data_IF_118915064843
#
_entry.id   IF_118915064843
#
_cell.length_a   1.000
_cell.length_b   1.000
_cell.length_c   1.000
_cell.angle_alpha   90.00
_cell.angle_beta   90.00
_cell.angle_gamma   90.00
#
_symmetry.space_group_name_H-M   'P 1'
#
loop_
_entity.id
_entity.type
_entity.pdbx_description
1 polymer ?
#
# COMPACT_ATOMS: atom_id res chain seq x y z
N UNK A 1 -12.17 15.96 -15.71
CA UNK A 1 -10.90 15.82 -15.44
C UNK A 1 -10.78 14.13 -15.08
N UNK A 2 -10.46 13.80 -15.51
CA UNK A 2 -9.43 12.54 -15.18
C UNK A 2 -9.30 12.21 -13.82
N UNK A 3 -9.91 11.01 -13.37
CA UNK A 3 -8.99 10.24 -11.81
C UNK A 3 -7.25 10.50 -12.57
N UNK A 4 -7.14 9.68 -13.75
CA UNK A 4 -5.90 8.85 -14.27
C UNK A 4 -4.92 9.58 -13.63
N UNK A 5 -5.07 11.02 -14.38
CA UNK A 5 -4.02 12.02 -14.42
C UNK A 5 -3.64 11.98 -12.77
N UNK A 6 -4.58 11.87 -11.93
CA UNK A 6 -4.02 12.12 -10.21
C UNK A 6 -3.52 10.64 -9.93
N UNK A 7 -3.11 9.60 -10.53
CA UNK A 7 -2.55 8.54 -9.96
C UNK A 7 -1.25 8.72 -10.46
N UNK A 8 -0.30 8.16 -9.34
CA UNK A 8 0.98 7.84 -8.97
C UNK A 8 1.47 6.43 -9.33
N UNK A 9 1.89 5.84 -10.04
CA UNK A 9 2.96 4.54 -9.92
C UNK A 9 3.49 4.37 -8.80
N UNK A 10 3.62 3.19 -7.99
CA UNK A 10 3.77 2.93 -7.07
C UNK A 10 5.22 1.62 -7.19
N UNK A 11 4.14 0.84 -7.76
CA UNK A 11 4.98 -0.39 -8.11
C UNK A 11 4.29 -1.99 -8.58
N UNK A 12 4.72 -2.53 -8.45
CA UNK A 12 4.36 -3.84 -9.03
C UNK A 12 3.61 -4.93 -7.89
N UNK A 13 2.83 -5.20 -7.82
CA UNK A 13 2.46 -6.75 -7.50
C UNK A 13 3.74 -7.83 -7.03
N UNK A 14 3.97 -7.72 -6.06
CA UNK A 14 4.58 -8.88 -5.61
C UNK A 14 3.98 -10.47 -5.68
N UNK A 15 3.87 -10.91 -6.62
CA UNK A 15 3.27 -12.27 -6.77
C UNK A 15 3.70 -13.53 -5.79
N UNK A 16 4.80 -13.26 -5.65
CA UNK A 16 5.38 -14.11 -4.35
C UNK A 16 4.59 -14.08 -2.82
N UNK A 17 3.54 -12.84 -2.95
CA UNK A 17 2.67 -12.93 -1.97
C UNK A 17 1.65 -14.08 -2.05
N UNK A 18 1.58 -14.41 -3.20
CA UNK A 18 0.13 -15.26 -3.68
C UNK A 18 0.54 -16.65 -2.57
N UNK A 19 1.81 -17.21 -2.37
CA UNK A 19 1.91 -18.49 -2.25
C UNK A 19 1.48 -18.11 -0.66
N UNK A 20 1.85 -16.71 0.12
CA UNK A 20 1.66 -16.85 1.50
C UNK A 20 0.14 -16.41 1.72
N UNK A 21 -0.66 -15.62 0.89
CA UNK A 21 -2.06 -15.19 1.16
C UNK A 21 -2.94 -16.00 0.53
N UNK A 22 -2.48 -17.35 -0.43
CA UNK A 22 -3.50 -18.28 -1.09
C UNK A 22 -4.36 -17.73 -2.00
N UNK A 23 -3.65 -16.63 -2.76
CA UNK A 23 -4.40 -16.05 -4.02
C UNK A 23 -3.76 -16.52 -4.95
N UNK A 24 -3.99 -15.97 -6.07
CA UNK A 24 -3.77 -15.76 -7.49
C UNK A 24 -3.41 -14.83 -8.11
N UNK A 25 -3.44 -13.73 -7.56
CA UNK A 25 -3.07 -12.39 -7.88
C UNK A 25 -2.15 -11.85 -8.99
N UNK A 26 -2.48 -11.07 -10.18
CA UNK A 26 -1.64 -10.85 -11.28
C UNK A 26 -0.69 -9.48 -10.46
N UNK A 27 0.32 -9.29 -11.40
CA UNK A 27 1.76 -8.71 -10.76
C UNK A 27 0.92 -6.98 -11.55
N UNK A 28 -0.50 -6.70 -11.26
CA UNK A 28 -0.90 -5.20 -11.80
C UNK A 28 -0.11 -4.59 -11.19
N UNK A 29 -0.40 -3.21 -11.67
CA UNK A 29 0.35 -1.63 -11.28
C UNK A 29 -0.01 -1.46 -10.31
N UNK A 30 0.49 -0.99 -8.97
CA UNK A 30 -0.38 -0.05 -7.84
C UNK A 30 -0.22 1.21 -7.86
N UNK A 31 -0.83 1.30 -7.22
CA UNK A 31 -1.10 3.24 -7.95
C UNK A 31 -1.61 3.92 -6.52
N UNK A 32 -1.17 5.26 -6.46
CA UNK A 32 -1.70 6.00 -5.04
C UNK A 32 -2.13 7.52 -5.94
N UNK A 33 -3.06 7.91 -5.17
CA UNK A 33 -3.48 9.08 -5.38
C UNK A 33 -2.30 10.20 -5.16
N UNK A 34 -1.97 11.40 -6.14
CA UNK A 34 -1.37 12.44 -5.91
C UNK A 34 -1.45 13.09 -4.47
N UNK A 35 -2.61 13.06 -4.13
CA UNK A 35 -3.03 13.78 -3.05
C UNK A 35 -2.93 13.07 -1.90
N UNK A 36 -2.18 11.92 -1.88
CA UNK A 36 -1.97 11.03 -0.53
C UNK A 36 -1.09 11.68 0.56
N UNK A 37 -0.24 12.18 0.15
CA UNK A 37 0.67 13.05 1.19
C UNK A 37 -0.23 14.35 1.39
N UNK A 38 -0.41 14.91 1.39
CA UNK A 38 -1.20 15.87 1.59
C UNK A 38 -2.33 15.71 2.27
N UNK A 39 -2.77 14.16 2.48
CA UNK A 39 -3.78 13.55 2.81
C UNK A 39 -3.58 13.57 4.28
N UNK A 40 -2.16 12.46 3.99
CA UNK A 40 -1.60 12.25 5.96
C UNK A 40 -1.36 13.26 6.63
N UNK A 41 -0.65 14.40 5.66
CA UNK A 41 -0.35 15.32 6.85
C UNK A 41 -1.77 16.12 7.29
N UNK A 42 -2.87 16.33 6.59
CA UNK A 42 -3.88 16.89 7.28
C UNK A 42 -4.47 16.15 7.76
N UNK A 43 -4.10 14.51 8.15
CA UNK A 43 -4.78 13.60 9.50
C UNK A 43 -3.74 13.37 10.43
N UNK A 44 -2.80 14.45 9.99
CA UNK A 44 -1.95 14.38 11.10
C UNK A 44 -0.62 12.98 11.05
N UNK A 45 -1.10 11.87 10.59
CA UNK A 45 -0.41 10.96 9.98
C UNK A 45 1.51 11.13 9.74
N UNK A 46 1.86 12.19 10.52
CA UNK A 46 2.96 12.46 9.97
C UNK A 46 4.28 11.41 9.77
N UNK A 47 3.98 10.45 10.80
CA UNK A 47 5.28 9.03 10.40
C UNK A 47 4.87 8.54 9.05
N UNK A 48 3.68 8.26 8.72
CA UNK A 48 3.41 7.52 7.76
C UNK A 48 3.99 8.24 6.36
N UNK A 49 3.47 10.12 6.80
CA UNK A 49 4.07 10.67 5.98
C UNK A 49 5.08 10.85 4.81
N UNK A 50 6.21 10.23 6.27
CA UNK A 50 7.84 10.33 5.95
C UNK A 50 8.02 8.90 5.23
N UNK A 51 7.28 7.91 4.86
CA UNK A 51 7.89 7.08 4.36
C UNK A 51 6.81 6.66 3.49
N UNK A 52 6.40 7.43 2.93
CA UNK A 52 5.78 7.65 1.20
C UNK A 52 6.43 7.51 0.16
N UNK A 53 7.81 7.58 -0.05
CA UNK A 53 8.69 7.43 -0.79
C UNK A 53 8.99 6.25 -0.63
N UNK A 54 8.79 5.32 0.02
CA UNK A 54 9.15 4.25 0.41
C UNK A 54 8.21 3.18 0.22
N UNK A 55 7.35 3.42 -0.32
CA UNK A 55 6.10 2.53 -0.46
C UNK A 55 6.24 1.49 -1.79
N UNK A 56 7.38 1.88 -2.41
CA UNK A 56 7.79 0.61 -3.36
C UNK A 56 8.70 -0.76 -2.81
N UNK A 57 9.25 0.13 -1.82
CA UNK A 57 9.93 -0.91 -0.81
C UNK A 57 9.63 -1.69 0.09
N UNK A 58 8.06 -1.40 0.57
CA UNK A 58 6.91 -1.70 1.31
C UNK A 58 6.30 -2.90 0.76
N UNK A 59 5.69 -2.37 -0.37
CA UNK A 59 5.23 -3.59 -1.43
C UNK A 59 6.01 -4.18 -1.96
N UNK A 60 7.33 -4.38 -2.13
CA UNK A 60 7.68 -5.23 -2.69
C UNK A 60 8.92 -6.69 -1.33
N UNK A 61 8.66 -6.16 -0.08
CA UNK A 61 9.68 -6.27 0.43
C UNK A 61 8.63 -6.38 2.05
N UNK A 62 7.53 -6.46 2.15
CA UNK A 62 6.77 -6.71 3.78
C UNK A 62 7.44 -7.30 4.28
N UNK A 63 7.37 -6.76 5.91
CA UNK A 63 7.86 -7.83 6.49
C UNK A 63 6.44 -8.99 7.71
N UNK A 64 5.10 -8.14 7.14
CA UNK A 64 3.73 -9.40 7.51
C UNK A 64 3.25 -8.63 6.27
N UNK A 65 2.07 -9.68 5.63
CA UNK A 65 1.24 -9.70 4.75
C UNK A 65 0.16 -10.82 5.18
N UNK A 66 -1.18 -9.82 4.96
CA UNK A 66 -2.46 -10.04 5.44
C UNK A 66 -3.40 -9.94 4.46
N UNK A 67 -4.57 -10.12 4.29
CA UNK A 67 -5.66 -10.28 4.07
C UNK A 67 -6.65 -9.52 4.85
N UNK A 68 -7.33 -8.31 3.98
CA UNK A 68 -9.08 -8.08 5.15
C UNK A 68 -9.92 -7.41 4.31
N UNK A 69 -11.19 -7.81 4.34
CA UNK A 69 -12.18 -7.59 3.12
C UNK A 69 -11.84 -7.43 1.51
N UNK A 70 -10.89 -8.03 1.09
CA UNK A 70 -10.43 -8.18 -0.45
C UNK A 70 -9.52 -7.08 -0.08
N UNK A 71 -9.09 -6.32 1.11
CA UNK A 71 -7.85 -5.67 0.64
C UNK A 71 -6.36 -6.69 1.09
N UNK A 72 -5.19 -6.07 0.51
CA UNK A 72 -4.30 -6.79 0.80
C UNK A 72 -3.96 -5.90 1.63
N UNK A 73 -2.84 -6.73 2.78
CA UNK A 73 -2.38 -5.69 3.73
C UNK A 73 -1.03 -5.89 4.21
N UNK A 74 -0.20 -4.54 3.80
CA UNK A 74 1.11 -5.36 4.19
C UNK A 74 1.88 -4.12 5.43
N UNK A 75 2.65 -5.03 6.37
CA UNK A 75 3.48 -4.01 7.06
C UNK A 75 4.87 -4.36 7.08
N UNK A 76 5.90 -3.43 6.86
CA UNK A 76 7.02 -3.32 6.94
C UNK A 76 7.19 -2.10 8.52
N UNK A 77 8.64 -3.02 9.02
CA UNK A 77 8.94 -2.52 10.41
C UNK A 77 10.26 -1.77 9.78
N UNK A 78 10.62 -0.49 9.97
CA UNK A 78 11.69 0.44 10.09
C UNK A 78 11.81 0.55 11.44
N UNK A 79 12.54 1.98 12.02
CA UNK A 79 12.39 1.82 13.16
C UNK A 79 10.75 2.49 13.81
N UNK A 80 9.72 2.83 12.45
CA UNK A 80 8.45 2.73 12.89
C UNK A 80 7.94 1.93 12.16
N UNK A 81 7.03 1.22 12.34
CA UNK A 81 6.01 0.17 11.64
C UNK A 81 5.35 1.00 10.35
N UNK A 82 5.26 0.64 9.56
CA UNK A 82 3.95 1.16 8.50
C UNK A 82 3.62 -0.06 7.95
N UNK A 83 1.91 0.37 8.19
CA UNK A 83 0.91 -0.35 7.22
C UNK A 83 0.45 0.23 6.41
N UNK A 84 0.58 -1.01 5.03
CA UNK A 84 -0.22 0.02 3.86
C UNK A 84 -1.21 -1.19 3.11
N UNK A 85 -2.62 -0.58 3.33
CA UNK A 85 -3.39 -1.87 2.56
C UNK A 85 -4.06 -1.09 1.08
N UNK A 86 -4.25 -2.22 0.51
CA UNK A 86 -4.04 -2.35 -0.74
C UNK A 86 -5.58 -3.00 -1.41
N UNK A 87 -5.83 -1.78 -2.74
CA UNK A 87 -7.50 -2.29 -2.66
C UNK A 87 -7.29 -2.82 -4.18
N UNK A 88 -7.62 -4.25 -4.33
CA UNK A 88 -7.88 -4.20 -5.73
C UNK A 88 -8.98 -4.33 -6.97
N UNK A 89 -9.07 -3.43 -7.99
CA UNK A 89 -10.03 -3.15 -8.61
C UNK A 89 -9.55 -3.87 -10.14
N UNK A 90 -10.79 -5.12 -10.12
CA UNK A 90 -9.99 -6.20 -11.55
C UNK A 90 -10.84 -6.13 -12.34
N UNK A 91 -11.11 -4.89 -12.82
CA UNK A 91 -11.91 -4.30 -13.72
C UNK A 91 -10.99 -3.57 -14.45
N UNK A 92 -10.25 -2.58 -13.90
CA UNK A 92 -9.43 -2.02 -14.72
C UNK A 92 -8.13 -2.70 -14.69
N UNK A 93 -8.15 -4.29 -13.43
CA UNK A 93 -6.59 -4.49 -13.65
C UNK A 93 -5.70 -3.15 -13.18
N UNK A 94 -5.71 -3.12 -11.89
CA UNK A 94 -5.30 -2.32 -11.03
C UNK A 94 -5.40 -2.55 -9.71
N UNK A 95 -4.25 -1.88 -9.23
CA UNK A 95 -4.38 -1.68 -7.25
C UNK A 95 -4.22 -0.62 -7.18
N UNK A 96 -4.52 -0.10 -5.59
CA UNK A 96 -4.81 1.39 -5.20
C UNK A 96 -4.02 1.07 -4.30
N UNK A 97 -3.66 2.32 -3.62
CA UNK A 97 -3.02 2.32 -2.27
C UNK A 97 -4.49 2.97 -1.28
N UNK A 98 -5.33 2.09 -0.42
CA UNK A 98 -6.13 2.65 0.20
C UNK A 98 -5.70 3.19 1.48
N UNK A 99 -4.99 2.97 2.33
CA UNK A 99 -4.42 3.48 3.61
C UNK A 99 -3.27 3.41 3.62
N UNK A 100 -2.46 4.25 4.00
CA UNK A 100 -1.11 4.04 4.87
C UNK A 100 -1.19 4.85 6.32
N UNK A 101 -0.51 4.51 7.52
CA UNK A 101 -0.43 4.80 8.52
C UNK A 101 0.53 3.87 9.51
N UNK A 102 1.06 4.25 10.88
CA UNK A 102 1.93 4.25 11.32
C UNK A 102 1.05 3.11 12.53
N UNK A 103 1.83 1.55 12.51
CA UNK A 103 1.36 1.21 13.64
C UNK A 103 2.45 1.12 14.85
N UNK A 104 1.37 1.52 16.34
CA UNK A 104 2.20 1.48 17.53
C UNK A 104 2.64 0.22 17.49
N UNK A 105 3.96 0.13 18.45
CA UNK A 105 4.29 -1.10 18.53
C UNK A 105 3.54 -1.89 20.01
N UNK A 106 2.87 -2.82 20.05
CA UNK A 106 2.86 -3.73 21.23
C UNK A 106 3.82 -3.98 22.00
N UNK A 107 3.43 -3.94 23.22
CA UNK A 107 4.33 -4.39 24.14
C UNK A 107 4.25 -5.93 24.13
#
# INVERSE_FOLDING_TARGET
MRNEDKLIKVAHYNTKLNSVLGFDYSAFTIYRSKGLLTHLIKRKHFVAAKYIDRLDDIISHPDYAGCYNGNIELVKCYNDNIFVSIKLDEKESKYYIATVFDVKKEK
#
